data_IF_239597105448
#
_entry.id   IF_239597105448
#
_cell.length_a   1.000
_cell.length_b   1.000
_cell.length_c   1.000
_cell.angle_alpha   90.00
_cell.angle_beta   90.00
_cell.angle_gamma   90.00
#
_symmetry.space_group_name_H-M   'P 1'
#
loop_
_entity.id
_entity.type
_entity.pdbx_description
1 polymer ?
#
# COMPACT_ATOMS: atom_id res chain seq x y z
N UNK A 1 71.45 -34.24 -16.45
CA UNK A 1 69.83 -34.33 -15.53
C UNK A 1 69.94 -33.24 -14.64
N UNK A 2 69.38 -31.33 -15.14
CA UNK A 2 69.43 -30.80 -14.61
C UNK A 2 67.72 -30.50 -14.18
N UNK A 3 67.67 -30.28 -13.03
CA UNK A 3 66.47 -30.37 -12.29
C UNK A 3 66.38 -28.52 -12.26
N UNK A 4 65.34 -27.96 -12.77
CA UNK A 4 64.60 -26.70 -12.75
C UNK A 4 63.80 -26.58 -11.45
N UNK A 5 64.16 -26.02 -10.22
CA UNK A 5 62.94 -26.19 -9.59
C UNK A 5 62.20 -24.47 -9.97
N UNK A 6 60.77 -24.40 -10.30
CA UNK A 6 59.73 -23.41 -10.45
C UNK A 6 59.15 -22.88 -8.97
N UNK A 7 59.49 -21.97 -8.41
CA UNK A 7 58.90 -21.13 -7.24
C UNK A 7 57.79 -20.45 -8.19
N UNK A 8 56.32 -21.07 -7.89
CA UNK A 8 55.23 -20.81 -8.06
C UNK A 8 54.98 -20.18 -6.78
N UNK A 9 54.47 -18.63 -6.77
CA UNK A 9 54.19 -17.90 -5.46
C UNK A 9 52.80 -17.88 -5.99
N UNK A 10 52.26 -18.40 -5.05
CA UNK A 10 50.30 -18.22 -4.76
C UNK A 10 50.64 -16.85 -4.02
N UNK A 11 49.89 -16.14 -4.88
CA UNK A 11 49.41 -14.53 -4.21
C UNK A 11 47.74 -14.76 -3.65
N UNK A 12 47.41 -15.03 -2.29
CA UNK A 12 46.43 -14.55 -1.55
C UNK A 12 46.25 -13.10 -1.83
N UNK A 13 44.99 -13.01 -2.79
CA UNK A 13 44.14 -11.62 -2.51
C UNK A 13 42.77 -12.27 -2.11
N UNK A 14 43.01 -11.96 -0.19
CA UNK A 14 41.95 -11.20 0.54
C UNK A 14 41.06 -10.15 -0.12
N UNK A 15 40.00 -10.60 -0.94
CA UNK A 15 39.13 -9.28 -1.19
C UNK A 15 38.36 -9.04 0.59
N UNK A 16 39.09 -8.24 0.86
CA UNK A 16 38.00 -7.49 2.09
C UNK A 16 36.62 -6.97 1.55
N UNK A 17 35.42 -7.93 1.40
CA UNK A 17 34.22 -7.33 0.72
C UNK A 17 33.75 -6.24 2.10
N UNK A 18 33.68 -4.98 1.96
CA UNK A 18 33.22 -3.99 2.69
C UNK A 18 32.02 -3.86 2.22
N UNK A 19 31.27 -5.15 2.94
CA UNK A 19 29.66 -4.76 2.56
C UNK A 19 29.40 -3.10 2.59
N UNK A 20 28.90 -2.00 2.16
CA UNK A 20 28.01 -1.73 1.97
C UNK A 20 27.15 -1.59 2.32
N UNK A 21 26.19 -1.41 4.11
CA UNK A 21 25.06 -1.81 4.16
C UNK A 21 24.67 -0.61 3.46
N UNK A 22 23.64 -0.59 2.28
CA UNK A 22 22.72 -0.29 1.96
C UNK A 22 21.73 -0.37 3.36
N UNK A 23 21.79 1.34 4.35
CA UNK A 23 20.42 1.70 4.85
C UNK A 23 19.19 1.24 3.63
N UNK A 24 18.77 0.34 3.85
CA UNK A 24 17.40 0.59 3.46
C UNK A 24 16.91 2.05 3.54
N UNK A 25 16.13 2.23 2.54
CA UNK A 25 15.54 3.83 2.43
C UNK A 25 14.43 3.17 2.77
N UNK A 26 13.63 4.14 3.76
CA UNK A 26 12.42 4.36 4.66
C UNK A 26 11.22 4.78 3.67
N UNK A 27 10.34 4.21 3.80
CA UNK A 27 9.61 4.12 2.70
C UNK A 27 8.52 5.28 3.50
N UNK A 28 8.36 6.08 3.08
CA UNK A 28 7.03 7.17 3.29
C UNK A 28 6.02 6.82 2.06
N UNK A 29 4.40 6.41 2.92
CA UNK A 29 3.93 6.06 2.44
C UNK A 29 2.47 6.65 2.43
N UNK A 30 1.86 8.06 1.69
CA UNK A 30 0.60 8.82 1.29
C UNK A 30 -0.33 7.90 1.12
N UNK A 31 -1.19 8.03 2.59
CA UNK A 31 -2.16 6.70 2.93
C UNK A 31 -3.37 7.45 1.55
N UNK A 32 -3.80 7.22 0.79
CA UNK A 32 -4.98 7.44 -0.18
C UNK A 32 -4.50 9.23 -0.64
N UNK A 33 -2.93 8.86 -0.86
CA UNK A 33 -2.52 10.25 -1.02
C UNK A 33 -1.63 10.74 0.18
N UNK A 34 -2.63 11.79 0.67
CA UNK A 34 -2.26 12.42 1.53
C UNK A 34 -3.79 13.12 2.39
N UNK A 35 -4.49 12.22 2.90
CA UNK A 35 -5.71 12.44 3.47
C UNK A 35 -5.89 13.52 4.51
N UNK A 36 -4.99 13.25 5.29
CA UNK A 36 -5.42 15.05 6.56
C UNK A 36 -4.71 15.91 5.75
N UNK A 37 -4.41 16.19 4.57
CA UNK A 37 -3.90 17.65 3.60
C UNK A 37 -5.17 18.12 2.67
N UNK A 38 -5.59 17.05 1.71
CA UNK A 38 -6.45 17.04 0.62
C UNK A 38 -7.19 15.76 0.63
N UNK A 39 -8.34 16.15 -0.03
CA UNK A 39 -9.70 14.85 0.17
C UNK A 39 -8.81 13.48 -0.71
N UNK A 40 -9.40 12.57 0.21
CA UNK A 40 -8.44 11.36 -0.23
C UNK A 40 -9.15 10.61 -1.41
N UNK A 41 -7.99 9.95 -1.95
CA UNK A 41 -8.37 9.01 -3.25
C UNK A 41 -9.25 9.78 -4.27
N UNK A 42 -8.50 11.09 -4.50
CA UNK A 42 -8.20 11.78 -5.43
C UNK A 42 -7.45 12.40 -6.20
N UNK A 43 -7.47 12.33 -7.35
CA UNK A 43 -6.51 13.17 -8.24
C UNK A 43 -5.51 13.92 -7.49
N UNK A 44 -6.37 14.78 -6.96
CA UNK A 44 -5.72 16.03 -6.09
C UNK A 44 -4.96 15.65 -4.80
N UNK A 45 -5.13 14.77 -4.15
CA UNK A 45 -4.32 14.45 -2.92
C UNK A 45 -3.06 13.45 -3.23
N UNK A 46 -3.49 12.69 -4.82
CA UNK A 46 -2.14 12.20 -5.23
C UNK A 46 -1.16 13.24 -5.55
N UNK A 47 -1.67 14.09 -6.52
CA UNK A 47 -0.41 15.24 -7.12
C UNK A 47 -0.04 15.80 -5.83
N UNK A 48 -0.43 16.23 -4.72
CA UNK A 48 -0.30 16.59 -3.63
C UNK A 48 0.53 16.14 -2.76
N UNK A 49 0.38 14.63 -2.80
CA UNK A 49 1.55 13.67 -2.25
C UNK A 49 2.76 13.41 -2.79
N UNK A 50 2.66 13.73 -4.40
CA UNK A 50 3.86 13.65 -5.07
C UNK A 50 5.25 14.69 -5.07
N UNK A 51 4.16 15.73 -4.99
CA UNK A 51 4.61 16.84 -4.70
C UNK A 51 5.34 17.17 -3.20
N UNK A 52 4.70 16.48 -2.38
CA UNK A 52 5.71 16.38 -1.00
C UNK A 52 6.88 15.65 -0.79
N UNK A 53 7.20 14.96 -2.11
CA UNK A 53 8.03 13.63 -1.81
C UNK A 53 8.16 12.37 -1.95
N UNK A 54 6.64 11.60 -1.20
CA UNK A 54 6.48 10.19 -1.01
C UNK A 54 7.29 9.80 -1.56
N UNK A 55 7.61 8.43 -1.09
CA UNK A 55 8.60 7.48 -2.00
C UNK A 55 7.36 6.58 -2.49
N UNK A 56 5.91 6.18 -1.87
CA UNK A 56 5.10 5.52 -2.04
C UNK A 56 3.51 6.09 -2.24
N UNK A 57 2.60 5.86 -3.16
CA UNK A 57 1.58 6.49 -3.43
C UNK A 57 0.61 5.20 -2.67
N UNK A 58 -0.13 5.51 -1.84
CA UNK A 58 -0.97 4.44 -1.58
C UNK A 58 -2.24 4.58 -1.60
N UNK A 59 -3.18 3.65 -1.98
CA UNK A 59 -4.36 4.06 -2.59
C UNK A 59 -5.59 2.33 -2.23
N UNK A 60 -6.80 2.79 -2.20
CA UNK A 60 -8.03 1.65 -2.59
C UNK A 60 -8.50 1.09 -3.48
N UNK A 61 -8.73 0.56 -3.96
CA UNK A 61 -9.41 -0.52 -5.39
C UNK A 61 -10.75 -0.70 -5.41
N UNK A 62 -11.84 -0.76 -5.92
CA UNK A 62 -12.93 -1.50 -6.17
C UNK A 62 -13.53 -1.48 -7.95
N UNK A 63 -14.48 -1.63 -7.76
CA UNK A 63 -14.37 -2.26 -9.24
C UNK A 63 -16.10 -1.43 -9.26
N UNK A 64 -16.92 -1.00 -10.68
CA UNK A 64 -17.76 -0.83 -10.72
C UNK A 64 -18.37 -1.47 -11.35
N UNK A 65 -19.79 -1.52 -11.87
CA UNK A 65 -21.15 -2.65 -12.68
C UNK A 65 -20.03 -2.69 -14.07
N UNK A 66 -19.79 -1.88 -15.19
CA UNK A 66 -18.77 -1.81 -16.41
C UNK A 66 -17.74 -2.41 -16.28
N UNK A 67 -17.49 -2.97 -14.86
CA UNK A 67 -15.65 -3.76 -14.92
C UNK A 67 -14.60 -2.43 -14.82
N UNK A 68 -14.82 -1.27 -14.75
CA UNK A 68 -13.52 -0.22 -14.14
C UNK A 68 -12.88 -0.55 -12.97
N UNK A 69 -11.72 -0.19 -13.12
CA UNK A 69 -11.30 -0.18 -11.51
C UNK A 69 -11.04 1.09 -10.97
N UNK A 70 -11.93 1.12 -9.77
CA UNK A 70 -11.73 2.96 -9.20
C UNK A 70 -11.04 2.92 -7.78
N UNK A 71 -10.63 4.02 -7.67
CA UNK A 71 -10.12 4.36 -6.44
C UNK A 71 -10.91 4.91 -5.71
N UNK A 72 -11.39 4.13 -4.29
CA UNK A 72 -12.34 4.31 -3.46
C UNK A 72 -12.30 3.30 -2.45
N UNK A 73 -12.23 3.95 -0.94
CA UNK A 73 -11.54 2.99 0.20
C UNK A 73 -12.80 2.28 0.47
N UNK A 74 -14.43 2.53 0.51
CA UNK A 74 -15.55 1.54 0.68
C UNK A 74 -15.90 1.04 -0.36
N UNK A 75 -16.69 -0.15 -0.41
CA UNK A 75 -17.14 -0.65 -1.59
C UNK A 75 -18.03 0.13 -2.12
N UNK A 76 -18.52 1.59 -1.25
CA UNK A 76 -20.09 2.35 -1.40
C UNK A 76 -19.27 3.78 -1.15
N UNK A 77 -20.25 4.49 -2.04
CA UNK A 77 -20.05 5.85 -2.16
C UNK A 77 -20.76 6.65 -0.14
N UNK A 78 -19.55 6.80 0.10
CA UNK A 78 -20.05 7.01 1.97
C UNK A 78 -20.45 8.44 1.71
N UNK A 79 -22.23 8.56 2.49
CA UNK A 79 -22.54 9.86 2.71
C UNK A 79 -21.75 11.07 3.38
N UNK A 80 -21.00 10.69 3.93
CA UNK A 80 -19.90 12.10 4.71
C UNK A 80 -19.04 12.47 3.89
N UNK A 81 -18.96 12.15 2.79
CA UNK A 81 -17.71 12.65 1.79
C UNK A 81 -18.21 12.42 0.34
N UNK A 82 -19.83 12.18 -0.06
CA UNK A 82 -20.06 12.31 -1.47
C UNK A 82 -21.57 12.94 -1.67
N UNK A 83 -21.09 14.15 -2.42
CA UNK A 83 -21.76 14.79 -3.06
C UNK A 83 -22.46 14.79 -4.77
N UNK A 84 -24.45 15.05 -5.04
CA UNK A 84 -24.61 14.85 -6.23
C UNK A 84 -25.12 16.29 -6.39
N UNK A 85 -25.30 17.06 -7.25
CA UNK A 85 -25.37 18.65 -7.68
C UNK A 85 -25.52 19.23 -6.33
N UNK A 86 -24.25 18.77 -5.54
CA UNK A 86 -23.95 19.88 -4.36
C UNK A 86 -24.45 19.96 -3.48
N UNK A 87 -25.07 18.74 -3.15
CA UNK A 87 -25.82 18.13 -1.73
C UNK A 87 -25.44 16.79 -1.26
N UNK A 88 -25.01 16.73 0.14
CA UNK A 88 -24.31 15.28 0.13
C UNK A 88 -25.67 14.14 -0.16
N UNK A 89 -25.47 13.17 -0.43
CA UNK A 89 -25.98 11.76 -0.73
C UNK A 89 -26.61 11.23 0.82
N UNK A 90 -27.91 10.50 1.00
CA UNK A 90 -28.19 10.08 2.53
C UNK A 90 -28.17 8.82 2.40
N UNK A 91 -27.69 8.05 0.96
CA UNK A 91 -27.82 6.32 1.67
C UNK A 91 -26.73 6.02 0.80
N UNK A 92 -25.94 4.79 1.27
CA UNK A 92 -24.92 4.10 0.14
C UNK A 92 -25.61 3.48 -0.49
N UNK A 93 -24.59 3.92 -1.73
CA UNK A 93 -24.60 3.25 -2.67
C UNK A 93 -23.46 2.47 -3.13
N UNK A 94 -23.72 1.18 -3.55
CA UNK A 94 -22.45 0.25 -3.57
C UNK A 94 -21.80 0.75 -5.22
N UNK A 95 -20.64 0.91 -5.29
CA UNK A 95 -19.64 1.43 -6.34
C UNK A 95 -20.43 -0.07 -7.64
N UNK A 96 -20.14 -1.27 -7.13
CA UNK A 96 -20.61 -2.13 -8.17
C UNK A 96 -21.69 -2.26 -8.94
N UNK A 97 -22.48 -1.17 -8.60
CA UNK A 97 -24.14 -1.19 -9.07
C UNK A 97 -24.26 -0.06 -9.90
N UNK A 98 -23.02 0.50 -9.77
CA UNK A 98 -22.83 1.93 -10.77
C UNK A 98 -22.07 1.47 -12.20
N UNK A 99 -21.99 2.36 -13.13
CA UNK A 99 -21.31 2.32 -14.34
C UNK A 99 -19.94 3.41 -13.95
N UNK A 100 -19.15 3.08 -14.47
CA UNK A 100 -18.07 4.29 -13.98
C UNK A 100 -18.13 5.77 -14.60
N UNK A 101 -19.17 6.12 -15.72
CA UNK A 101 -20.14 6.97 -16.20
C UNK A 101 -21.08 7.41 -15.13
N UNK A 102 -21.64 6.93 -14.28
CA UNK A 102 -22.60 7.33 -13.22
C UNK A 102 -21.44 7.49 -12.20
N UNK A 103 -20.83 7.35 -11.71
CA UNK A 103 -20.41 7.48 -10.51
C UNK A 103 -19.13 8.62 -10.94
N UNK A 104 -18.67 9.17 -11.68
CA UNK A 104 -18.18 10.49 -12.41
C UNK A 104 -19.03 11.59 -11.44
N UNK A 105 -20.55 11.47 -12.03
CA UNK A 105 -21.26 12.15 -11.80
C UNK A 105 -21.07 13.04 -9.89
N UNK A 106 -20.72 11.92 -9.40
CA UNK A 106 -20.74 12.16 -7.80
C UNK A 106 -19.39 12.73 -7.62
N UNK A 107 -19.36 13.80 -6.12
CA UNK A 107 -18.34 14.91 -6.25
C UNK A 107 -18.19 14.15 -4.68
N UNK A 108 -16.49 13.96 -4.40
CA UNK A 108 -16.27 13.63 -3.30
C UNK A 108 -14.75 14.61 -2.50
N UNK A 109 -15.20 16.15 -2.31
CA UNK A 109 -14.22 16.43 -2.69
C UNK A 109 -14.34 17.35 -1.46
N UNK A 110 -15.57 17.12 -0.95
CA UNK A 110 -15.75 17.68 0.79
C UNK A 110 -15.95 16.48 1.67
N UNK A 111 -15.52 16.76 2.90
CA UNK A 111 -16.73 16.28 3.90
C UNK A 111 -17.53 17.00 4.47
N UNK A 112 -18.89 16.39 5.04
CA UNK A 112 -19.74 16.64 5.89
C UNK A 112 -19.09 17.29 7.13
N UNK A 113 -18.22 16.60 7.77
CA UNK A 113 -18.00 16.86 9.30
C UNK A 113 -16.65 17.57 8.97
N UNK A 114 -15.90 18.62 8.12
CA UNK A 114 -14.35 19.10 7.99
C UNK A 114 -13.42 19.26 9.34
N UNK A 115 -14.10 19.60 10.82
CA UNK A 115 -13.76 19.33 11.56
C UNK A 115 -12.73 18.29 12.15
N UNK A 116 -13.02 17.65 12.05
CA UNK A 116 -12.55 16.02 11.85
C UNK A 116 -11.13 15.79 11.58
N UNK A 117 -10.58 16.75 10.18
CA UNK A 117 -9.64 16.82 9.53
C UNK A 117 -9.46 18.51 9.16
N UNK A 118 -9.34 18.86 10.12
CA UNK A 118 -9.42 21.02 10.40
C UNK A 118 -7.95 21.10 9.43
N UNK A 119 -7.16 20.38 9.16
CA UNK A 119 -5.69 20.87 8.20
C UNK A 119 -6.61 20.05 6.73
N UNK A 120 -7.24 19.37 6.33
CA UNK A 120 -7.37 19.02 5.05
C UNK A 120 -7.88 20.13 4.26
N UNK A 121 -7.58 20.52 3.28
CA UNK A 121 -8.40 21.48 2.39
C UNK A 121 -9.37 20.79 1.53
N UNK A 122 -10.55 21.81 1.36
CA UNK A 122 -11.70 21.31 1.02
C UNK A 122 -12.07 21.84 -0.66
N UNK A 123 -11.88 20.75 -1.42
CA UNK A 123 -11.56 21.53 -2.73
C UNK A 123 -13.04 20.46 -3.57
N UNK A 124 -14.08 21.30 -4.19
CA UNK A 124 -15.08 20.86 -5.15
C UNK A 124 -14.56 20.55 -6.54
N UNK A 125 -15.20 19.64 -7.02
CA UNK A 125 -15.05 19.63 -8.45
C UNK A 125 -14.28 17.62 -8.68
N UNK A 126 -13.88 17.19 -7.31
CA UNK A 126 -12.73 16.29 -7.18
C UNK A 126 -14.05 14.86 -7.21
N UNK A 127 -13.81 13.67 -8.04
CA UNK A 127 -14.40 12.56 -8.80
C UNK A 127 -13.88 11.54 -8.49
N UNK A 128 -14.17 10.65 -8.33
CA UNK A 128 -13.32 8.90 -7.91
C UNK A 128 -12.46 8.71 -9.44
N UNK A 129 -11.30 8.51 -9.54
CA UNK A 129 -10.60 8.34 -10.35
C UNK A 129 -10.36 6.52 -11.09
N UNK A 130 -10.09 6.18 -11.75
CA UNK A 130 -9.98 5.27 -12.05
C UNK A 130 -8.22 4.85 -11.78
N UNK A 131 -8.08 3.23 -11.81
CA UNK A 131 -6.56 3.19 -11.50
C UNK A 131 -5.57 4.07 -12.77
N UNK A 132 -6.41 3.64 -14.13
CA UNK A 132 -5.35 4.17 -14.86
C UNK A 132 -4.73 5.49 -15.08
N UNK A 133 -5.98 6.39 -14.10
CA UNK A 133 -5.74 7.80 -13.92
C UNK A 133 -4.32 7.84 -13.31
N UNK A 134 -4.69 7.28 -12.19
CA UNK A 134 -3.35 7.22 -11.22
C UNK A 134 -2.44 6.66 -11.79
N UNK A 135 -2.54 5.71 -12.33
CA UNK A 135 -1.05 5.38 -12.46
C UNK A 135 0.00 5.92 -13.71
N UNK A 136 -1.43 6.68 -14.77
CA UNK A 136 -0.99 7.81 -15.76
C UNK A 136 -0.12 9.25 -15.23
N UNK A 137 -0.83 8.97 -13.86
CA UNK A 137 -0.03 10.59 -13.12
C UNK A 137 1.30 10.24 -12.43
N UNK A 138 1.05 8.93 -11.86
CA UNK A 138 2.39 8.83 -11.55
C UNK A 138 3.63 8.43 -12.29
N UNK A 139 3.59 7.88 -13.21
CA UNK A 139 3.90 7.74 -14.62
C UNK A 139 4.61 9.21 -15.00
N UNK A 140 3.44 10.09 -15.73
CA UNK A 140 3.92 11.11 -16.07
C UNK A 140 5.06 12.04 -14.87
N UNK A 141 4.62 11.79 -13.41
CA UNK A 141 5.43 12.33 -12.42
C UNK A 141 6.85 11.98 -12.71
N UNK A 142 7.47 10.96 -12.52
CA UNK A 142 8.70 9.90 -12.57
C UNK A 142 8.92 10.23 -13.74
N UNK A 143 8.60 10.04 -14.78
CA UNK A 143 9.59 11.13 -16.35
C UNK A 143 9.83 11.87 -15.96
N UNK A 144 8.96 12.92 -15.57
CA UNK A 144 9.37 14.41 -15.49
C UNK A 144 10.62 14.59 -14.18
N UNK A 145 10.60 14.15 -13.45
CA UNK A 145 11.41 14.34 -12.05
C UNK A 145 12.42 13.95 -12.05
N UNK A 146 12.72 12.39 -12.78
CA UNK A 146 13.32 11.17 -12.65
C UNK A 146 13.78 10.76 -11.81
N UNK A 147 12.11 9.99 -11.33
CA UNK A 147 11.83 9.65 -10.09
C UNK A 147 11.23 8.18 -10.21
N UNK A 148 11.41 7.33 -8.87
CA UNK A 148 10.79 6.10 -9.33
C UNK A 148 9.62 5.58 -7.89
N UNK A 149 8.97 6.39 -7.83
CA UNK A 149 7.38 6.74 -7.16
C UNK A 149 6.72 5.56 -6.97
N UNK A 150 6.47 4.58 -6.37
CA UNK A 150 5.86 3.11 -6.05
C UNK A 150 4.47 3.46 -5.85
N UNK A 151 3.35 2.71 -6.07
CA UNK A 151 2.03 2.22 -5.53
C UNK A 151 1.62 1.40 -4.49
N UNK A 152 1.22 1.28 -3.71
CA UNK A 152 0.92 0.64 -2.45
C UNK A 152 -1.14 0.40 -2.97
N UNK A 153 -1.45 -0.64 -3.54
CA UNK A 153 -2.57 -0.98 -3.88
C UNK A 153 -3.78 -1.88 -3.12
N UNK A 154 -4.60 -1.56 -2.64
CA UNK A 154 -5.59 -2.33 -1.61
C UNK A 154 -6.85 -3.01 -2.38
N UNK A 155 -6.70 -3.87 -2.10
CA UNK A 155 -7.66 -4.73 -2.82
C UNK A 155 -9.00 -5.18 -2.04
N UNK A 156 -10.17 -4.17 -2.05
CA UNK A 156 -11.14 -3.78 -1.04
C UNK A 156 -12.17 -5.09 -1.46
N UNK A 157 -12.03 -6.44 -0.07
CA UNK A 157 -12.60 -7.28 -0.44
C UNK A 157 -13.14 -7.60 0.97
N UNK A 158 -14.09 -8.05 1.26
CA UNK A 158 -14.96 -8.16 2.76
C UNK A 158 -15.74 -10.06 2.38
N UNK A 159 -14.95 -10.85 3.07
CA UNK A 159 -15.39 -12.00 2.72
C UNK A 159 -16.97 -12.37 4.39
N UNK A 160 -16.99 -11.39 4.86
CA UNK A 160 -18.29 -11.69 5.26
C UNK A 160 -19.21 -10.76 4.83
N UNK A 161 -18.99 -10.32 4.02
CA UNK A 161 -19.73 -9.01 3.33
C UNK A 161 -19.49 -9.26 1.54
N UNK A 162 -19.79 -10.34 0.80
CA UNK A 162 -19.00 -10.87 -0.56
C UNK A 162 -19.90 -10.12 -1.42
N UNK A 163 -21.17 -10.36 -1.68
CA UNK A 163 -22.04 -9.38 -1.78
C UNK A 163 -21.73 -7.48 -1.97
N UNK A 164 -20.60 -7.17 -1.30
CA UNK A 164 -21.00 -5.52 -1.05
C UNK A 164 -19.66 -5.39 -2.80
N UNK A 165 -19.09 -6.66 -3.46
CA UNK A 165 -17.86 -6.15 -4.12
C UNK A 165 -18.25 -7.43 -5.30
N UNK A 166 -17.58 -6.90 -6.43
CA UNK A 166 -17.51 -7.75 -7.02
C UNK A 166 -16.52 -9.43 -7.26
N UNK A 167 -16.47 -10.78 -7.16
CA UNK A 167 -15.82 -11.61 -7.17
C UNK A 167 -14.37 -11.45 -7.08
N UNK A 168 -13.71 -12.24 -5.90
CA UNK A 168 -12.32 -11.62 -5.45
C UNK A 168 -11.26 -11.85 -6.39
N UNK A 169 -11.40 -12.84 -7.41
CA UNK A 169 -10.56 -13.36 -8.20
C UNK A 169 -10.62 -12.65 -9.38
N UNK A 170 -11.96 -12.11 -9.99
CA UNK A 170 -12.18 -11.14 -11.19
C UNK A 170 -11.77 -9.49 -10.24
N UNK A 171 -11.24 -8.90 -9.01
CA UNK A 171 -11.14 -7.94 -8.86
C UNK A 171 -9.62 -7.98 -8.74
N UNK A 172 -8.86 -9.17 -8.26
CA UNK A 172 -7.54 -9.26 -8.04
C UNK A 172 -6.60 -9.18 -9.91
N UNK A 173 -7.96 -10.27 -10.79
CA UNK A 173 -6.92 -10.21 -12.12
C UNK A 173 -7.20 -8.86 -13.10
N UNK A 174 -8.47 -8.40 -12.73
CA UNK A 174 -8.13 -6.62 -13.39
C UNK A 174 -7.28 -5.76 -12.81
N UNK A 175 -6.99 -5.65 -11.44
CA UNK A 175 -6.09 -4.94 -11.02
C UNK A 175 -4.70 -5.33 -11.64
N UNK A 176 -4.40 -6.31 -11.59
CA UNK A 176 -3.31 -7.02 -12.81
C UNK A 176 -3.04 -6.68 -13.87
N UNK A 177 -3.69 -7.04 -14.56
CA UNK A 177 -4.08 -6.58 -16.20
C UNK A 177 -3.65 -5.32 -16.05
N UNK A 178 -4.42 -3.94 -15.51
CA UNK A 178 -3.66 -2.69 -15.28
C UNK A 178 -2.22 -2.15 -15.72
N UNK A 179 -1.80 -3.09 -14.02
CA UNK A 179 -0.70 -3.41 -13.67
C UNK A 179 0.21 -3.66 -14.74
N UNK A 180 -0.03 -4.73 -15.51
CA UNK A 180 1.08 -5.12 -16.58
C UNK A 180 1.08 -3.95 -17.91
N UNK A 181 -0.29 -3.82 -18.24
CA UNK A 181 -0.94 -3.03 -19.43
C UNK A 181 0.23 -1.85 -19.28
N UNK A 182 0.30 -1.48 -17.90
CA UNK A 182 0.65 0.04 -17.77
C UNK A 182 2.17 0.36 -17.47
N UNK A 183 2.72 -1.36 -17.40
CA UNK A 183 4.29 -1.30 -16.79
C UNK A 183 4.54 -1.12 -15.25
N UNK A 184 3.48 -1.13 -14.75
CA UNK A 184 3.89 -0.73 -13.11
C UNK A 184 3.81 -2.27 -12.28
N UNK A 185 4.85 -3.27 -12.99
CA UNK A 185 4.82 -4.61 -11.94
C UNK A 185 5.78 -4.66 -11.33
N UNK A 186 6.81 -3.92 -11.07
CA UNK A 186 8.21 -3.54 -10.45
C UNK A 186 7.74 -2.32 -9.20
N UNK A 187 7.14 -1.71 -9.30
CA UNK A 187 6.47 -0.05 -8.64
C UNK A 187 5.60 -0.54 -8.18
N UNK A 188 4.78 -1.66 -7.98
CA UNK A 188 3.65 -2.24 -7.48
C UNK A 188 3.83 -2.85 -6.33
N UNK A 189 3.05 -2.68 -5.19
CA UNK A 189 2.92 -3.61 -4.39
C UNK A 189 0.93 -3.85 -3.94
N UNK A 190 0.88 -5.09 -4.19
CA UNK A 190 -0.91 -5.38 -3.83
C UNK A 190 -1.13 -5.53 -2.47
N UNK A 191 -2.00 -5.03 -1.86
CA UNK A 191 -2.29 -4.84 0.02
C UNK A 191 -3.23 -5.28 0.18
N UNK A 192 -3.98 -6.10 1.41
CA UNK A 192 -5.01 -6.47 1.26
C UNK A 192 -5.30 -7.07 3.01
N UNK A 193 -6.27 -6.74 3.31
CA UNK A 193 -6.81 -7.46 4.79
C UNK A 193 -7.58 -9.42 4.49
N UNK A 194 -7.85 -9.52 3.17
CA UNK A 194 -8.43 -10.95 2.57
C UNK A 194 -7.40 -11.58 2.19
N UNK A 195 -6.46 -12.24 2.78
CA UNK A 195 -5.16 -12.43 2.10
C UNK A 195 -4.93 -13.72 0.81
N UNK A 196 -6.58 -13.97 0.91
CA UNK A 196 -6.47 -14.75 -0.42
C UNK A 196 -6.49 -14.19 -1.41
N UNK A 197 -6.57 -12.88 -1.79
CA UNK A 197 -6.39 -11.62 -2.57
C UNK A 197 -4.86 -12.39 -2.74
N UNK A 198 -4.20 -11.88 -1.60
CA UNK A 198 -2.44 -12.30 -1.91
C UNK A 198 -2.05 -13.13 -2.34
N UNK A 199 -2.59 -14.49 -1.81
CA UNK A 199 -2.77 -15.79 -2.73
C UNK A 199 -2.59 -16.15 -4.20
N UNK A 200 -3.99 -15.38 -4.34
CA UNK A 200 -4.80 -15.33 -5.78
C UNK A 200 -3.13 -14.49 -6.61
N UNK A 201 -2.80 -13.14 -6.71
CA UNK A 201 -1.91 -12.02 -6.50
C UNK A 201 -0.96 -12.84 -7.17
N UNK A 202 0.27 -13.50 -6.09
CA UNK A 202 1.17 -14.71 -6.11
C UNK A 202 1.03 -16.05 -7.70
N UNK A 203 -0.10 -16.34 -7.10
CA UNK A 203 -0.37 -17.15 -8.40
C UNK A 203 -0.74 -17.11 -9.73
N UNK A 204 -1.12 -15.35 -9.80
CA UNK A 204 -1.35 -15.16 -11.31
C UNK A 204 -0.13 -14.91 -11.93
N UNK A 205 0.89 -13.46 -10.85
CA UNK A 205 1.75 -12.71 -10.88
C UNK A 205 2.69 -12.82 -10.04
N UNK A 206 3.72 -13.56 -10.03
CA UNK A 206 4.55 -13.75 -8.58
C UNK A 206 5.35 -12.52 -8.26
N UNK A 207 5.92 -11.63 -9.79
CA UNK A 207 6.60 -10.53 -9.73
C UNK A 207 5.93 -9.73 -8.76
N UNK A 208 4.78 -9.11 -8.40
CA UNK A 208 4.60 -8.16 -8.66
C UNK A 208 4.52 -8.10 -6.95
N UNK A 209 4.89 -7.12 -6.20
CA UNK A 209 5.10 -7.15 -4.19
C UNK A 209 3.26 -7.49 -3.87
N UNK A 210 3.31 -8.19 -2.72
CA UNK A 210 2.44 -7.94 -2.06
C UNK A 210 2.56 -7.56 -0.75
N UNK A 211 1.27 -7.25 -0.17
CA UNK A 211 1.67 -6.31 1.78
C UNK A 211 0.19 -7.23 2.41
N UNK A 212 0.43 -8.10 3.46
CA UNK A 212 -0.16 -8.27 3.92
C UNK A 212 -1.11 -7.27 5.67
N UNK A 213 -2.49 -6.77 5.20
CA UNK A 213 -2.94 -5.83 6.29
C UNK A 213 -3.02 -6.74 7.34
N UNK A 214 -2.74 -6.15 8.69
CA UNK A 214 -3.23 -6.65 10.11
C UNK A 214 -3.69 -6.28 10.54
N UNK A 215 -4.63 -6.65 11.34
CA UNK A 215 -5.25 -5.78 12.41
C UNK A 215 -5.72 -7.09 13.38
N UNK A 216 -6.62 -6.13 14.42
CA UNK A 216 -7.25 -6.77 15.16
C UNK A 216 -8.52 -7.94 15.01
N UNK A 217 -9.04 -7.14 13.41
CA UNK A 217 -10.67 -7.28 13.41
C UNK A 217 -9.86 -9.04 12.46
N UNK A 218 -9.01 -9.14 11.76
CA UNK A 218 -8.76 -9.94 10.77
C UNK A 218 -7.59 -11.26 11.31
N UNK A 219 -6.37 -11.05 11.92
CA UNK A 219 -5.39 -11.88 12.33
C UNK A 219 -5.95 -13.09 12.73
N UNK A 220 -6.63 -13.01 13.71
CA UNK A 220 -7.77 -13.91 14.31
C UNK A 220 -8.64 -15.11 13.43
N UNK A 221 -9.28 -14.94 12.44
CA UNK A 221 -10.00 -15.07 11.84
C UNK A 221 -9.76 -15.76 10.67
N UNK A 222 -9.54 -17.06 10.55
CA UNK A 222 -9.35 -17.66 9.01
C UNK A 222 -10.32 -17.38 8.11
N UNK A 223 -11.10 -17.09 7.87
CA UNK A 223 -11.92 -16.36 6.55
C UNK A 223 -11.24 -15.54 6.06
N UNK A 224 -10.37 -14.54 7.02
CA UNK A 224 -9.52 -13.27 6.20
C UNK A 224 -7.80 -13.75 6.10
N UNK A 225 -7.58 -14.58 7.01
CA UNK A 225 -6.06 -14.91 6.93
C UNK A 225 -5.74 -16.23 5.78
N UNK A 226 -6.86 -16.30 4.87
CA UNK A 226 -6.37 -17.56 3.38
C UNK A 226 -6.56 -18.77 4.30
N UNK A 227 -7.37 -19.34 5.58
CA UNK A 227 -7.11 -20.40 6.19
C UNK A 227 -6.12 -20.63 7.06
N UNK A 228 -5.02 -19.40 7.20
CA UNK A 228 -3.53 -19.20 7.96
C UNK A 228 -4.19 -18.89 9.80
N UNK A 229 -3.63 -20.05 10.37
CA UNK A 229 -3.49 -19.71 11.58
C UNK A 229 -2.20 -19.05 12.49
N UNK A 230 -2.12 -18.18 13.54
CA UNK A 230 -0.51 -18.01 14.20
C UNK A 230 0.03 -19.02 14.59
N UNK A 231 -1.12 -19.78 15.36
CA UNK A 231 -0.59 -20.96 16.50
C UNK A 231 0.23 -22.04 15.49
N UNK A 232 -0.26 -22.23 13.89
CA UNK A 232 0.05 -23.82 13.08
C UNK A 232 1.58 -22.98 13.41
N UNK A 233 2.32 -21.78 13.21
CA UNK A 233 3.69 -21.17 12.88
C UNK A 233 4.07 -20.27 13.93
N UNK A 234 4.05 -21.21 15.26
CA UNK A 234 4.69 -21.30 16.34
C UNK A 234 4.53 -19.49 16.78
N UNK A 235 3.37 -19.12 16.83
CA UNK A 235 2.69 -17.57 17.22
C UNK A 235 4.12 -16.84 16.18
N UNK A 236 4.96 -16.96 15.19
CA UNK A 236 5.46 -16.17 14.61
C UNK A 236 5.03 -15.32 13.11
N UNK A 237 4.65 -14.03 13.31
CA UNK A 237 3.56 -13.45 12.43
C UNK A 237 4.41 -13.57 10.72
N UNK A 238 5.84 -13.41 10.86
CA UNK A 238 6.91 -13.69 9.63
C UNK A 238 6.63 -14.40 8.85
N UNK A 239 7.00 -15.64 9.70
CA UNK A 239 6.92 -17.07 9.27
C UNK A 239 5.53 -17.51 8.58
N UNK A 240 4.34 -17.01 9.24
CA UNK A 240 3.20 -17.12 8.87
C UNK A 240 3.16 -16.51 7.44
N UNK A 241 3.47 -15.48 7.18
CA UNK A 241 2.98 -14.39 5.98
C UNK A 241 4.21 -14.97 4.88
N UNK A 242 5.39 -15.18 5.04
CA UNK A 242 6.41 -15.85 4.54
C UNK A 242 5.55 -17.18 3.73
N UNK A 243 5.02 -18.01 4.55
CA UNK A 243 4.64 -19.16 4.06
C UNK A 243 3.16 -19.03 2.95
N UNK A 244 2.92 -17.68 2.62
CA UNK A 244 1.70 -17.39 1.27
C UNK A 244 3.00 -16.66 0.48
N UNK A 245 4.65 -16.54 0.42
CA UNK A 245 5.32 -15.82 -0.46
C UNK A 245 4.71 -14.21 -0.39
N UNK A 246 4.30 -13.45 0.98
CA UNK A 246 4.17 -12.30 1.33
C UNK A 246 5.25 -11.50 1.06
N UNK A 247 5.81 -9.88 0.61
CA UNK A 247 6.91 -9.31 0.91
C UNK A 247 7.29 -8.26 1.86
N UNK A 248 5.76 -7.78 2.41
CA UNK A 248 5.78 -7.05 3.92
C UNK A 248 4.18 -7.58 4.40
N UNK A 249 5.02 -7.42 6.25
CA UNK A 249 3.26 -7.55 6.58
C UNK A 249 3.31 -5.58 6.88
N UNK A 250 1.83 -5.51 6.85
CA UNK A 250 1.53 -4.27 6.82
C UNK A 250 0.44 -4.40 8.33
N UNK A 251 1.12 -4.19 9.54
CA UNK A 251 0.19 -3.90 11.01
C UNK A 251 -0.63 -2.43 11.03
N UNK A 252 -2.04 -2.25 11.45
CA UNK A 252 -2.38 -1.66 12.50
C UNK A 252 -0.98 -1.62 13.70
N UNK A 253 -0.34 -0.28 13.63
CA UNK A 253 0.29 0.06 14.51
C UNK A 253 0.19 -0.23 15.86
N UNK A 254 -0.94 0.25 16.18
CA UNK A 254 -1.62 -0.33 17.66
C UNK A 254 -1.71 -1.75 17.82
N UNK A 255 -1.44 -2.95 17.15
CA UNK A 255 -1.30 -3.93 17.26
C UNK A 255 0.25 -4.65 17.17
N UNK A 256 1.12 -3.72 16.83
CA UNK A 256 2.71 -4.17 16.95
C UNK A 256 3.22 -4.36 18.53
N UNK A 257 3.49 -5.77 18.45
CA UNK A 257 4.22 -6.23 20.34
C UNK A 257 5.91 -6.09 19.67
N UNK A 258 6.54 -6.46 21.12
CA UNK A 258 7.99 -6.72 21.08
C UNK A 258 8.53 -8.13 20.06
N UNK A 259 9.41 -7.64 19.18
CA UNK A 259 9.33 -9.04 18.09
C UNK A 259 8.59 -8.99 17.20
N UNK A 260 7.99 -8.24 16.26
CA UNK A 260 7.29 -8.19 15.16
C UNK A 260 8.17 -7.83 13.98
N UNK A 261 9.21 -6.36 14.27
CA UNK A 261 10.25 -6.44 13.43
C UNK A 261 10.95 -7.39 13.08
N UNK A 262 11.68 -8.21 14.13
CA UNK A 262 12.71 -9.14 14.10
C UNK A 262 12.17 -10.33 13.55
N UNK A 263 10.96 -10.80 13.52
CA UNK A 263 10.07 -11.85 12.85
C UNK A 263 9.51 -11.54 11.36
N UNK A 264 9.53 -9.97 11.44
CA UNK A 264 9.09 -9.84 9.92
C UNK A 264 10.84 -9.80 9.09
N UNK A 265 12.01 -9.08 10.03
CA UNK A 265 13.41 -9.39 9.40
C UNK A 265 13.96 -10.50 8.96
N UNK A 266 13.67 -11.33 9.69
CA UNK A 266 14.37 -12.24 10.21
C UNK A 266 13.73 -13.72 8.76
N UNK A 267 12.51 -13.15 8.47
CA UNK A 267 11.38 -14.16 7.59
C UNK A 267 11.90 -13.23 6.43
N UNK A 268 12.56 -12.30 6.03
CA UNK A 268 12.92 -11.91 4.94
C UNK A 268 11.96 -10.80 4.28
N UNK A 269 11.34 -10.34 5.22
CA UNK A 269 9.67 -9.49 5.09
C UNK A 269 9.91 -7.88 5.16
N UNK A 270 9.94 -6.99 4.72
CA UNK A 270 9.72 -5.66 5.22
C UNK A 270 8.44 -5.88 6.10
N UNK A 271 8.25 -4.62 7.33
CA UNK A 271 7.44 -4.15 8.02
C UNK A 271 6.79 -2.67 7.65
N UNK A 272 5.66 -2.02 7.49
CA UNK A 272 5.25 -1.03 7.31
C UNK A 272 3.63 -0.57 7.90
N UNK A 273 3.73 -0.18 9.21
CA UNK A 273 2.69 0.18 9.64
C UNK A 273 1.99 0.85 9.24
N UNK A 274 0.64 0.97 9.49
CA UNK A 274 -0.48 2.13 9.18
C UNK A 274 -1.70 2.43 10.50
N UNK A 275 -2.38 2.95 10.36
CA UNK A 275 -2.27 4.95 9.50
C UNK A 275 -1.48 5.26 11.04
N UNK A 276 -0.10 6.07 10.54
CA UNK A 276 0.26 6.85 12.19
C UNK A 276 0.33 8.23 11.64
N UNK A 277 -0.46 8.61 12.65
CA UNK A 277 -0.65 10.27 12.04
C UNK A 277 0.11 10.85 13.37
N UNK A 278 0.15 10.42 14.50
CA UNK A 278 1.21 11.13 15.43
C UNK A 278 2.64 11.25 15.48
N UNK A 279 3.37 12.03 15.99
CA UNK A 279 4.82 12.29 15.47
C UNK A 279 5.55 11.81 16.25
N UNK A 280 5.10 11.47 17.91
CA UNK A 280 6.16 10.76 18.80
C UNK A 280 5.64 9.24 18.52
N UNK A 281 4.66 8.83 18.13
CA UNK A 281 4.31 7.21 17.36
C UNK A 281 5.65 6.82 15.92
N UNK A 282 5.19 7.91 15.76
CA UNK A 282 6.18 7.77 14.15
C UNK A 282 7.73 7.57 14.67
N UNK A 283 8.07 8.67 15.32
CA UNK A 283 9.32 8.47 15.87
C UNK A 283 9.89 6.98 16.53
N UNK A 284 8.80 6.67 17.49
CA UNK A 284 9.02 5.25 18.31
C UNK A 284 8.91 4.03 17.04
N UNK A 285 8.29 3.87 16.36
CA UNK A 285 8.21 2.97 15.34
C UNK A 285 9.62 3.01 14.29
N UNK A 286 10.22 4.11 13.74
CA UNK A 286 11.30 4.59 12.96
C UNK A 286 12.21 3.85 13.91
N UNK A 287 12.56 4.24 15.54
CA UNK A 287 13.31 3.65 16.62
C UNK A 287 13.51 2.40 16.83
N UNK A 288 11.86 1.77 16.41
CA UNK A 288 11.88 0.32 16.26
C UNK A 288 12.85 -0.61 15.25
N UNK A 289 12.88 0.02 14.56
CA UNK A 289 13.34 -0.45 13.06
C UNK A 289 12.37 -0.69 11.76
N UNK A 290 10.89 0.05 12.10
CA UNK A 290 9.96 -0.56 10.71
C UNK A 290 10.85 0.09 9.12
N UNK A 291 10.12 -1.03 8.17
CA UNK A 291 10.98 -0.44 6.84
C UNK A 291 10.43 0.95 6.19
N UNK A 292 8.90 1.23 6.48
CA UNK A 292 8.23 2.46 6.47
C UNK A 292 6.85 2.73 6.98
N UNK A 293 6.19 4.19 6.82
CA UNK A 293 5.01 3.97 7.47
C UNK A 293 4.39 4.70 6.60
N UNK A 294 3.27 3.97 6.67
CA UNK A 294 2.13 4.68 5.87
C UNK A 294 1.29 5.63 6.89
N UNK A 295 0.83 7.09 6.18
CA UNK A 295 0.46 8.36 7.07
C UNK A 295 -0.69 8.58 6.39
N UNK A 296 -1.77 9.48 7.19
CA UNK A 296 -2.52 10.73 6.71
C UNK A 296 -1.69 11.84 6.15
N UNK A 297 -0.55 12.31 7.18
CA UNK A 297 0.41 13.25 6.99
C UNK A 297 1.66 13.11 6.39
N UNK A 298 1.90 12.85 5.48
CA UNK A 298 3.11 12.56 4.70
C UNK A 298 4.28 13.79 4.77
N UNK A 299 3.72 14.52 4.57
CA UNK A 299 4.55 16.15 5.05
C UNK A 299 5.43 16.23 6.39
N UNK A 300 4.72 15.73 7.38
CA UNK A 300 5.17 15.44 8.83
C UNK A 300 6.27 14.36 8.64
N UNK A 301 5.85 13.23 8.39
CA UNK A 301 7.02 12.14 8.28
C UNK A 301 7.98 12.05 7.52
N UNK A 302 7.93 12.78 6.42
CA UNK A 302 8.94 13.69 5.23
C UNK A 302 10.03 14.77 6.38
N UNK A 303 9.58 15.56 6.95
CA UNK A 303 10.52 16.31 8.04
C UNK A 303 11.02 15.24 8.37
N UNK A 304 10.14 14.58 9.78
CA UNK A 304 10.83 13.48 10.82
C UNK A 304 12.14 12.39 9.99
N UNK A 305 11.90 12.19 8.80
CA UNK A 305 12.97 11.19 8.76
C UNK A 305 14.07 11.97 7.87
N UNK A 306 14.17 13.63 7.06
CA UNK A 306 14.76 14.31 7.11
C UNK A 306 15.98 15.09 7.77
N UNK A 307 15.13 14.74 9.22
CA UNK A 307 16.16 15.20 10.27
C UNK A 307 17.23 14.22 11.11
N UNK A 308 16.91 13.21 10.49
CA UNK A 308 17.71 11.80 11.07
C UNK A 308 18.60 11.52 10.46
#
# INVERSE_FOLDING_TARGET
MRVILKFTAIIVLLSISTALSATAEFDVQGHRGCRGLMPENTIAAFTHALELGVDTIELDTVVTKDGVVVINHEAYLNPQRTRKDGQFIREKILIKDLTYEELREFDIGRLSEPEDWPEQTQLDGQRVPSLKEVLSLVDEYNDSHGESVRVNIEIKHFPDRPSDTIDLKEHVHKVLEILLGEGFEELATIQSFNWEALKISKELEPSVQTAALVSKTNLDKSIWTAGLRLRNFGFDIGRMLASIGCSVISPSYSLMTDGWVESAHQSGLKIIPWTVNDLQEMERLIDLGVDGIITDYPDRLIELVSNR
#
